data_IF_544395546043
#
_entry.id   IF_544395546043
#
_cell.length_a   1.000
_cell.length_b   1.000
_cell.length_c   1.000
_cell.angle_alpha   90.00
_cell.angle_beta   90.00
_cell.angle_gamma   90.00
#
_symmetry.space_group_name_H-M   'P 1'
#
loop_
_entity.id
_entity.type
_entity.pdbx_description
1 polymer ?
#
# COMPACT_ATOMS: atom_id res chain seq x y z
N UNK A 1 16.34 -8.82 -13.46
CA UNK A 1 16.36 -8.35 -11.95
C UNK A 1 14.85 -8.61 -11.51
N UNK A 2 14.22 -9.69 -10.22
CA UNK A 2 13.09 -9.24 -10.07
C UNK A 2 12.81 -7.76 -9.29
N UNK A 3 12.29 -7.03 -9.66
CA UNK A 3 11.90 -5.61 -9.03
C UNK A 3 10.96 -6.04 -7.63
N UNK A 4 11.61 -5.55 -6.42
CA UNK A 4 10.60 -5.32 -5.13
C UNK A 4 9.69 -4.03 -5.20
N UNK A 5 8.32 -4.97 -5.06
CA UNK A 5 7.24 -3.16 -5.29
C UNK A 5 6.75 -2.73 -3.89
N UNK A 6 6.62 -1.86 -3.94
CA UNK A 6 6.00 -1.16 -2.53
C UNK A 6 4.83 -0.39 -2.94
N UNK A 7 3.68 -0.46 -2.45
CA UNK A 7 2.19 -0.53 -3.00
C UNK A 7 2.19 0.64 -1.43
N UNK A 8 1.79 1.52 -2.17
CA UNK A 8 1.33 2.83 -1.43
C UNK A 8 -0.33 3.03 -1.38
N UNK A 9 -0.97 3.07 -0.33
CA UNK A 9 -2.43 3.15 -0.13
C UNK A 9 -2.87 3.95 0.83
N UNK A 10 -3.42 4.99 0.62
CA UNK A 10 -4.07 6.34 1.01
C UNK A 10 -5.66 6.39 0.99
N UNK A 11 -6.38 6.68 1.59
CA UNK A 11 -8.02 6.60 2.14
C UNK A 11 -8.34 7.82 1.65
N UNK A 12 -7.44 9.03 1.92
CA UNK A 12 -7.89 10.10 1.41
C UNK A 12 -7.07 10.65 -0.03
N UNK A 13 -6.96 9.52 -0.78
CA UNK A 13 -6.13 9.32 -2.03
C UNK A 13 -4.82 10.60 -2.66
N UNK A 14 -4.48 10.46 -1.09
CA UNK A 14 -2.73 11.60 -1.61
C UNK A 14 -1.78 11.13 -2.32
N UNK A 15 -0.53 11.18 -2.36
CA UNK A 15 0.88 10.43 -2.91
C UNK A 15 1.21 10.58 -1.64
N UNK A 16 2.45 9.56 -1.43
CA UNK A 16 3.88 9.47 -0.85
C UNK A 16 4.45 10.88 -0.86
N UNK A 17 5.05 11.21 0.72
CA UNK A 17 5.62 12.66 0.97
C UNK A 17 7.12 11.95 0.57
N UNK A 18 8.06 12.89 -0.17
CA UNK A 18 9.43 12.51 -0.34
C UNK A 18 10.16 11.80 0.76
N UNK A 19 9.57 12.06 2.08
CA UNK A 19 10.70 11.85 3.66
C UNK A 19 9.94 10.26 3.67
N UNK A 20 9.23 10.20 3.43
CA UNK A 20 8.57 8.59 3.48
C UNK A 20 8.64 7.73 2.36
N UNK A 21 8.99 8.09 0.70
CA UNK A 21 9.58 7.77 0.08
C UNK A 21 11.28 6.84 0.45
N UNK A 22 11.86 7.96 0.56
CA UNK A 22 13.05 7.77 1.48
C UNK A 22 13.60 7.04 2.61
N UNK A 23 12.84 6.89 3.34
CA UNK A 23 12.34 5.88 4.50
C UNK A 23 12.14 5.26 4.24
N UNK A 24 11.23 4.39 3.16
CA UNK A 24 10.70 3.21 3.01
C UNK A 24 11.55 2.65 2.10
N UNK A 25 12.39 3.37 1.02
CA UNK A 25 13.66 3.04 0.44
C UNK A 25 14.56 2.39 1.00
N UNK A 26 15.23 3.38 2.32
CA UNK A 26 16.28 2.47 2.91
C UNK A 26 15.97 1.48 3.23
N UNK A 27 14.69 1.39 4.62
CA UNK A 27 14.35 0.29 5.36
C UNK A 27 14.13 -0.80 4.29
N UNK A 28 13.94 -0.76 3.09
CA UNK A 28 13.77 -2.45 2.02
C UNK A 28 15.36 -2.35 1.98
N UNK A 29 15.56 -1.35 1.43
CA UNK A 29 17.46 -1.88 0.85
C UNK A 29 18.08 -2.53 2.10
N UNK A 30 18.16 -1.48 3.25
CA UNK A 30 18.39 -2.40 4.61
C UNK A 30 18.22 -4.02 4.65
N UNK A 31 17.02 -4.01 4.52
CA UNK A 31 16.60 -5.43 4.81
C UNK A 31 16.69 -6.45 3.71
N UNK A 32 16.65 -5.95 2.52
CA UNK A 32 17.47 -6.54 0.97
C UNK A 32 18.66 -7.00 1.23
N UNK A 33 19.51 -5.96 1.75
CA UNK A 33 21.34 -6.29 1.74
C UNK A 33 21.64 -7.37 2.66
N UNK A 34 20.95 -7.17 4.29
CA UNK A 34 21.13 -8.61 4.96
C UNK A 34 20.62 -9.90 4.50
N UNK A 35 19.86 -9.74 3.21
CA UNK A 35 19.49 -11.35 2.72
C UNK A 35 20.54 -11.71 1.53
N UNK A 36 20.64 -10.41 0.86
CA UNK A 36 21.36 -10.76 -0.49
C UNK A 36 22.58 -9.51 -0.94
N UNK A 37 23.66 -9.59 -1.94
CA UNK A 37 24.43 -8.71 -1.49
C UNK A 37 24.02 -8.26 -3.66
N UNK A 38 22.98 -8.24 -3.82
CA UNK A 38 22.67 -7.73 -5.36
C UNK A 38 21.97 -6.62 -5.03
N UNK A 39 22.28 -5.45 -6.35
CA UNK A 39 21.43 -4.38 -6.08
C UNK A 39 19.61 -4.78 -6.45
N UNK A 40 19.47 -3.94 -5.95
CA UNK A 40 17.82 -4.32 -5.41
C UNK A 40 17.81 -2.84 -6.52
N UNK A 41 16.20 -3.65 -7.12
CA UNK A 41 15.29 -2.61 -7.72
C UNK A 41 13.96 -2.27 -7.46
N UNK A 42 13.72 -0.98 -7.04
CA UNK A 42 12.88 -0.50 -6.03
C UNK A 42 11.88 0.28 -7.45
N UNK A 43 10.17 -0.72 -7.22
CA UNK A 43 9.29 -0.21 -7.67
C UNK A 43 8.07 0.40 -6.43
N UNK A 44 7.67 1.54 -7.06
CA UNK A 44 6.39 1.90 -6.05
C UNK A 44 5.51 1.97 -6.94
N UNK A 45 4.29 1.73 -6.49
CA UNK A 45 2.49 1.74 -7.29
C UNK A 45 1.61 2.18 -6.12
N UNK A 46 1.56 3.54 -6.71
CA UNK A 46 0.12 3.99 -6.16
C UNK A 46 -0.95 3.34 -6.28
N UNK A 47 -1.90 2.75 -5.38
CA UNK A 47 -3.23 2.15 -5.72
C UNK A 47 -4.39 2.78 -5.73
N UNK A 48 -4.90 2.94 -6.83
CA UNK A 48 -6.69 3.11 -6.23
C UNK A 48 -7.26 2.64 -5.30
N UNK A 49 -7.63 2.74 -4.44
CA UNK A 49 -8.06 2.08 -2.93
C UNK A 49 -9.50 2.61 -3.03
N UNK A 50 -10.24 2.33 -2.41
CA UNK A 50 -11.60 2.75 -1.81
C UNK A 50 -11.50 4.12 -0.82
N UNK A 51 -11.72 5.43 -1.43
CA UNK A 51 -11.86 6.15 -0.57
C UNK A 51 -12.72 6.76 0.72
N UNK A 52 -12.43 7.08 2.29
CA UNK A 52 -13.19 7.56 2.99
C UNK A 52 -14.00 9.16 2.69
N UNK A 53 -15.24 9.16 2.82
CA UNK A 53 -15.43 10.65 2.01
C UNK A 53 -15.50 11.00 3.60
N UNK A 54 -15.19 10.96 4.79
CA UNK A 54 -15.55 11.65 6.24
C UNK A 54 -13.26 12.03 6.32
N UNK A 55 -13.04 12.51 7.65
CA UNK A 55 -11.85 12.80 7.68
C UNK A 55 -11.11 11.86 9.04
N UNK A 56 -11.78 11.17 9.48
CA UNK A 56 -11.96 10.22 10.69
C UNK A 56 -11.41 8.77 10.65
N UNK A 57 -12.07 8.22 9.76
CA UNK A 57 -12.08 7.34 9.33
C UNK A 57 -11.40 6.14 8.36
N UNK A 58 -9.93 6.98 8.40
CA UNK A 58 -8.73 6.59 8.24
C UNK A 58 -7.87 5.24 8.61
N UNK A 59 -7.96 5.38 9.82
CA UNK A 59 -7.37 3.74 10.69
C UNK A 59 -8.50 2.79 10.30
N UNK A 60 -9.73 2.59 10.35
CA UNK A 60 -10.85 1.87 9.64
C UNK A 60 -10.50 1.16 8.10
N UNK A 61 -9.98 2.43 7.45
CA UNK A 61 -9.93 1.77 5.94
C UNK A 61 -8.82 1.30 5.69
N UNK A 62 -7.39 1.34 6.62
CA UNK A 62 -6.27 0.76 6.71
C UNK A 62 -6.57 -0.31 7.18
N UNK A 63 -7.35 -1.37 7.92
CA UNK A 63 -7.73 -2.25 8.36
C UNK A 63 -8.55 -3.11 7.31
N UNK A 64 -9.13 -2.73 6.95
CA UNK A 64 -9.98 -2.99 5.25
C UNK A 64 -9.18 -3.42 4.35
N UNK A 65 -8.09 -2.79 4.36
CA UNK A 65 -7.53 -2.88 3.31
C UNK A 65 -6.43 -3.80 3.31
N UNK A 66 -5.92 -4.34 4.85
CA UNK A 66 -5.16 -5.23 5.29
C UNK A 66 -5.47 -6.57 5.13
N UNK A 67 -7.47 -6.49 6.04
CA UNK A 67 -7.89 -7.49 5.51
C UNK A 67 -8.06 -8.02 4.01
N UNK A 68 -8.40 -7.37 3.22
CA UNK A 68 -8.10 -7.40 1.96
C UNK A 68 -6.82 -8.41 1.54
N UNK A 69 -6.48 -7.40 1.69
CA UNK A 69 -5.00 -8.34 0.91
C UNK A 69 -4.44 -9.57 1.40
N UNK A 70 -4.51 -9.87 3.39
CA UNK A 70 -4.44 -10.96 3.73
C UNK A 70 -5.25 -11.84 2.46
N UNK A 71 -6.71 -11.35 2.14
CA UNK A 71 -8.05 -12.14 1.57
C UNK A 71 -7.20 -12.42 0.23
N UNK A 72 -7.08 -11.28 -0.40
CA UNK A 72 -6.32 -11.65 -1.90
C UNK A 72 -5.56 -10.37 -2.20
N UNK A 73 -3.88 -10.95 -2.03
CA UNK A 73 -2.80 -9.79 -2.75
C UNK A 73 -3.31 -9.31 -4.21
N UNK A 74 -4.37 -10.05 -4.72
CA UNK A 74 -4.27 -9.35 -6.25
C UNK A 74 -5.22 -8.42 -6.02
N UNK A 75 -5.34 -7.94 -5.11
CA UNK A 75 -6.29 -6.51 -4.85
C UNK A 75 -5.17 -5.24 -5.06
N UNK A 76 -4.11 -5.20 -4.63
CA UNK A 76 -2.85 -4.58 -5.08
C UNK A 76 -2.91 -4.29 -6.81
N UNK A 77 -2.75 -5.03 -7.22
CA UNK A 77 -2.36 -4.97 -8.61
C UNK A 77 -4.29 -4.99 -9.60
N UNK A 78 -5.10 -5.20 -8.98
CA UNK A 78 -6.19 -4.46 -9.54
C UNK A 78 -6.72 -3.39 -8.98
N UNK A 79 -6.47 -2.80 -8.47
CA UNK A 79 -6.91 -1.16 -7.86
C UNK A 79 -7.78 -1.09 -6.92
N UNK A 80 -8.38 -2.29 -6.37
CA UNK A 80 -9.39 -2.86 -5.32
C UNK A 80 -10.60 -2.10 -6.25
N UNK A 81 -10.52 -2.35 -7.64
CA UNK A 81 -11.70 -1.82 -8.46
C UNK A 81 -12.93 -2.99 -8.21
N UNK A 82 -12.91 -4.19 -7.76
CA UNK A 82 -14.05 -5.03 -7.39
C UNK A 82 -14.60 -4.86 -6.15
N UNK A 83 -14.20 -3.66 -5.39
CA UNK A 83 -14.27 -3.62 -3.85
C UNK A 83 -15.39 -1.92 -3.98
N UNK A 84 -16.57 -2.74 -3.08
CA UNK A 84 -17.79 -1.15 -3.23
C UNK A 84 -17.27 -0.24 -1.71
N UNK A 85 -17.27 0.88 -2.21
CA UNK A 85 -17.38 1.52 -1.15
C UNK A 85 -16.98 0.93 0.45
N UNK A 86 -16.63 0.92 1.13
CA UNK A 86 -16.38 0.70 2.31
C UNK A 86 -17.80 1.36 3.26
N UNK A 87 -18.57 0.63 4.00
CA UNK A 87 -19.83 1.42 4.96
C UNK A 87 -19.52 1.00 6.13
N UNK A 88 -20.36 2.32 7.04
CA UNK A 88 -19.91 1.94 7.96
C UNK A 88 -21.08 0.79 8.77
N UNK A 89 -21.99 -0.12 7.62
CA UNK A 89 -22.21 -1.54 7.81
C UNK A 89 -21.44 -2.06 8.15
N UNK A 90 -20.40 -2.48 7.35
CA UNK A 90 -18.65 -3.49 7.65
C UNK A 90 -18.17 -3.47 8.81
N UNK A 91 -18.75 -2.82 9.76
CA UNK A 91 -18.41 -2.24 11.30
C UNK A 91 -18.44 -3.44 12.16
#
# INVERSE_FOLDING_TARGET
MAAETIYYLDSLGGIPSKDLEEIMNQGVTINHAQKSKKRLNLKWVRVMCPKQTGGVECGYFVMKYMKDIVSDVNRLKQNFSTVKEYTEDDI
#
